data_IF_982927847093
#
_entry.id   IF_982927847093
#
_cell.length_a   1.000
_cell.length_b   1.000
_cell.length_c   1.000
_cell.angle_alpha   90.00
_cell.angle_beta   90.00
_cell.angle_gamma   90.00
#
_symmetry.space_group_name_H-M   'P 1'
#
loop_
_entity.id
_entity.type
_entity.pdbx_description
1 polymer ?
#
# COMPACT_ATOMS: atom_id res chain seq x y z
N UNK A 1 -11.28 -1.30 19.10
CA UNK A 1 -11.08 -0.95 17.41
C UNK A 1 -11.57 -2.08 16.97
N UNK A 2 -12.16 -1.52 15.54
CA UNK A 2 -12.99 -1.74 14.30
C UNK A 2 -11.76 -1.99 13.18
N UNK A 3 -11.05 -3.23 13.03
CA UNK A 3 -9.85 -2.98 11.70
C UNK A 3 -10.82 -3.94 10.61
N UNK A 4 -11.96 -4.06 10.48
CA UNK A 4 -12.23 -4.79 9.36
C UNK A 4 -13.78 -4.10 8.54
N UNK A 5 -13.55 -4.25 7.54
CA UNK A 5 -14.51 -4.15 6.54
C UNK A 5 -15.11 -4.48 5.36
N UNK A 6 -16.83 -5.12 5.78
CA UNK A 6 -17.30 -6.00 4.70
C UNK A 6 -16.33 -7.63 5.01
N UNK A 7 -15.85 -7.39 6.34
CA UNK A 7 -15.67 -8.73 6.74
C UNK A 7 -13.85 -9.25 6.33
N UNK A 8 -13.14 -8.14 5.82
CA UNK A 8 -11.74 -7.88 5.25
C UNK A 8 -10.96 -7.19 6.12
N UNK A 9 -10.16 -7.68 6.86
CA UNK A 9 -9.27 -6.64 7.47
C UNK A 9 -9.18 -5.89 6.59
N UNK A 10 -8.43 -4.96 7.63
CA UNK A 10 -7.75 -3.59 6.72
C UNK A 10 -6.59 -3.06 7.39
N UNK A 11 -5.42 -2.90 6.16
CA UNK A 11 -3.84 -3.09 6.76
C UNK A 11 -3.60 -1.62 5.85
N UNK A 12 -2.65 -0.93 6.44
CA UNK A 12 -2.04 0.17 5.77
C UNK A 12 -0.52 -0.39 6.11
N UNK A 13 0.16 -0.39 4.70
CA UNK A 13 1.51 -0.41 4.76
C UNK A 13 1.93 0.26 4.26
N UNK A 14 3.30 1.03 4.61
CA UNK A 14 3.88 2.06 3.99
C UNK A 14 4.97 2.85 4.52
N UNK A 15 5.39 3.73 4.27
CA UNK A 15 6.56 4.41 5.12
C UNK A 15 6.54 5.05 5.91
N UNK A 16 6.96 5.57 7.27
CA UNK A 16 6.79 6.19 8.05
C UNK A 16 6.56 7.64 7.71
N UNK A 17 5.89 8.68 7.35
CA UNK A 17 5.67 9.83 6.79
C UNK A 17 3.74 10.25 7.16
N UNK A 18 3.86 11.79 6.27
CA UNK A 18 2.50 12.18 6.58
C UNK A 18 1.56 11.55 5.60
N UNK A 19 1.90 10.94 4.27
CA UNK A 19 1.01 9.86 3.67
C UNK A 19 -0.17 8.93 3.93
N UNK A 20 0.45 8.41 5.08
CA UNK A 20 -0.02 7.25 5.47
C UNK A 20 -0.76 7.75 6.85
N UNK A 21 -0.57 8.76 7.10
CA UNK A 21 -1.42 9.54 8.56
C UNK A 21 -2.86 10.04 7.80
N UNK A 22 -2.76 10.87 6.58
CA UNK A 22 -3.54 10.37 5.71
C UNK A 22 -4.96 9.77 5.81
N UNK A 23 -4.64 8.59 4.89
CA UNK A 23 -4.89 7.61 4.68
C UNK A 23 -5.92 7.13 6.06
N UNK A 24 -4.51 6.55 7.07
CA UNK A 24 -5.72 6.33 8.67
C UNK A 24 -6.31 6.99 8.92
N UNK A 25 -6.23 8.15 8.79
CA UNK A 25 -7.24 9.42 9.60
C UNK A 25 -8.58 9.18 8.75
N UNK A 26 -8.59 8.60 7.17
CA UNK A 26 -9.70 8.97 6.62
C UNK A 26 -10.86 7.54 6.81
N UNK A 27 -9.94 6.76 7.42
CA UNK A 27 -10.41 5.08 7.28
C UNK A 27 -11.33 5.01 9.07
N UNK A 28 -10.10 5.82 9.83
CA UNK A 28 -10.50 6.00 11.23
C UNK A 28 -11.75 6.98 11.53
N UNK A 29 -12.04 8.00 10.59
CA UNK A 29 -13.09 9.09 10.88
C UNK A 29 -14.51 8.26 10.52
N UNK A 30 -14.39 7.16 9.17
CA UNK A 30 -15.24 6.09 8.65
C UNK A 30 -15.55 4.85 10.08
N UNK A 31 -15.24 5.25 10.87
CA UNK A 31 -15.40 3.66 11.99
C UNK A 31 -14.29 2.15 11.68
N UNK A 32 -13.34 2.91 10.34
CA UNK A 32 -12.15 1.67 10.07
C UNK A 32 -11.07 1.84 10.87
N UNK A 33 -10.34 1.02 11.75
CA UNK A 33 -9.44 1.05 12.48
C UNK A 33 -8.46 0.45 11.69
N UNK A 34 -7.79 0.90 10.89
CA UNK A 34 -6.39 -0.08 9.69
C UNK A 34 -5.66 -0.90 11.50
N UNK A 35 -4.92 -1.88 10.64
CA UNK A 35 -3.65 -2.10 11.04
C UNK A 35 -2.48 -1.59 10.56
N UNK A 36 -1.71 -1.40 11.40
CA UNK A 36 -0.76 -0.09 10.28
C UNK A 36 0.61 -1.06 10.65
N UNK A 37 1.22 -1.47 8.98
CA UNK A 37 2.93 -1.74 9.10
C UNK A 37 3.57 -0.32 8.47
N UNK A 38 4.29 0.25 9.65
CA UNK A 38 5.18 1.43 9.68
C UNK A 38 6.25 0.89 9.39
N UNK A 39 6.80 1.67 7.77
CA UNK A 39 8.27 1.05 7.41
C UNK A 39 9.24 2.07 8.20
N UNK A 40 10.29 1.87 8.40
CA UNK A 40 11.09 3.02 9.16
C UNK A 40 11.77 4.18 7.90
N UNK A 41 11.53 5.28 8.95
CA UNK A 41 11.91 6.46 7.67
C UNK A 41 12.44 7.40 8.68
N UNK A 42 12.44 8.83 8.69
CA UNK A 42 12.98 9.70 9.58
C UNK A 42 12.24 9.75 10.94
N UNK A 43 11.16 9.62 11.26
CA UNK A 43 10.62 9.81 12.49
C UNK A 43 9.35 9.15 12.48
N UNK A 44 8.54 9.50 14.10
CA UNK A 44 7.01 8.88 14.14
C UNK A 44 6.36 10.18 13.64
N UNK A 45 5.32 9.84 12.74
CA UNK A 45 4.09 10.62 12.39
C UNK A 45 2.98 9.93 12.38
N UNK A 46 2.53 9.02 11.23
CA UNK A 46 1.55 8.32 10.69
C UNK A 46 1.21 7.26 12.38
N UNK A 47 2.50 6.25 13.10
CA UNK A 47 2.20 5.92 14.22
C UNK A 47 1.42 5.78 15.00
N UNK A 48 1.31 7.55 15.44
CA UNK A 48 0.81 8.20 16.49
C UNK A 48 -0.02 8.57 16.07
N UNK A 49 -1.16 8.22 15.11
CA UNK A 49 -2.66 8.35 14.64
C UNK A 49 -3.09 7.40 15.96
N UNK A 50 -4.42 8.17 16.68
CA UNK A 50 -5.38 7.38 17.82
C UNK A 50 -6.15 6.19 16.88
N UNK A 51 -6.56 6.45 15.36
CA UNK A 51 -7.25 5.70 14.54
C UNK A 51 -6.87 4.19 14.15
N UNK A 52 -5.52 3.71 14.94
CA UNK A 52 -4.93 2.92 14.32
C UNK A 52 -4.89 1.43 15.52
N UNK A 53 -5.24 0.05 14.74
CA UNK A 53 -5.67 -0.54 16.20
C UNK A 53 -4.65 -0.91 16.40
N UNK A 54 -3.56 -1.49 15.71
CA UNK A 54 -2.64 -2.30 16.11
C UNK A 54 -1.36 -1.94 15.06
N UNK A 55 0.44 -1.84 15.25
CA UNK A 55 1.17 -0.89 15.09
C UNK A 55 2.16 -2.08 14.76
N UNK A 56 2.82 -2.48 13.74
CA UNK A 56 4.04 -3.21 13.16
C UNK A 56 4.91 -2.38 12.72
N UNK A 57 6.18 -2.41 13.65
CA UNK A 57 7.57 -1.04 13.13
C UNK A 57 8.10 -2.39 12.59
N UNK A 58 9.17 -1.84 11.20
CA UNK A 58 10.03 -3.10 10.36
C UNK A 58 10.82 -2.38 10.00
N UNK A 59 12.16 -2.03 9.81
CA UNK A 59 13.69 -1.66 9.79
C UNK A 59 13.07 -1.53 7.69
N UNK A 60 12.71 -2.49 6.95
CA UNK A 60 12.77 -2.36 5.68
C UNK A 60 11.20 -3.26 5.39
N UNK A 61 10.60 -2.54 3.85
CA UNK A 61 9.73 -3.17 3.16
C UNK A 61 9.51 -4.19 2.56
N UNK A 62 10.98 -5.31 2.52
CA UNK A 62 11.39 -6.68 2.38
C UNK A 62 10.86 -7.21 4.15
N UNK A 63 10.94 -6.76 4.90
CA UNK A 63 10.86 -7.42 6.43
C UNK A 63 9.59 -7.25 6.69
N UNK A 64 8.74 -5.92 6.34
CA UNK A 64 7.20 -5.98 6.45
C UNK A 64 6.71 -6.86 5.77
N UNK A 65 7.26 -7.29 4.11
CA UNK A 65 6.28 -8.06 3.42
C UNK A 65 6.41 -9.54 4.00
N UNK A 66 7.27 -9.67 4.45
CA UNK A 66 7.14 -11.37 4.76
C UNK A 66 6.89 -11.10 6.12
N UNK A 67 6.63 -10.53 7.16
CA UNK A 67 6.09 -10.52 8.49
C UNK A 67 4.49 -10.23 8.13
N UNK A 68 3.87 -9.41 6.84
CA UNK A 68 3.10 -9.46 6.49
C UNK A 68 1.78 -10.75 6.07
N UNK A 69 3.46 -11.68 5.16
CA UNK A 69 2.71 -12.66 4.67
C UNK A 69 2.39 -13.92 5.75
N UNK A 70 3.53 -13.51 6.70
CA UNK A 70 3.07 -14.41 7.95
C UNK A 70 2.52 -14.77 8.67
N UNK A 71 1.99 -13.45 8.96
CA UNK A 71 0.89 -13.11 9.90
C UNK A 71 -0.91 -12.74 9.29
N UNK A 72 -0.93 -12.97 8.01
CA UNK A 72 -2.30 -12.36 7.34
C UNK A 72 -2.21 -13.29 5.47
N UNK A 73 -1.48 -13.82 5.49
CA UNK A 73 -1.41 -14.15 3.94
C UNK A 73 -2.06 -15.51 4.04
N UNK A 74 -2.90 -16.18 5.22
CA UNK A 74 -3.50 -17.35 5.22
C UNK A 74 -5.24 -17.24 5.36
N UNK A 75 -5.35 -15.61 5.49
CA UNK A 75 -6.63 -15.43 5.68
C UNK A 75 -7.98 -15.47 4.91
N UNK A 76 -8.93 -16.23 5.54
CA UNK A 76 -10.29 -16.95 4.88
C UNK A 76 -10.33 -15.65 3.86
N UNK A 77 -10.88 -14.69 4.30
CA UNK A 77 -11.14 -13.27 3.63
C UNK A 77 -10.24 -12.57 3.57
N UNK A 78 -9.49 -12.36 2.26
CA UNK A 78 -8.02 -11.76 1.81
C UNK A 78 -8.42 -10.41 2.32
N UNK A 79 -7.00 -9.77 2.96
CA UNK A 79 -6.77 -8.29 4.02
C UNK A 79 -7.15 -7.63 2.43
N UNK A 80 -7.44 -6.19 2.93
CA UNK A 80 -7.05 -4.97 2.15
C UNK A 80 -5.98 -4.50 2.35
N UNK A 81 -5.00 -4.41 1.35
CA UNK A 81 -3.77 -3.68 2.01
C UNK A 81 -3.45 -2.60 0.94
N UNK A 82 -3.72 -1.35 1.71
CA UNK A 82 -3.87 -0.04 1.33
C UNK A 82 -2.01 0.36 1.16
N UNK A 83 -1.53 0.95 -0.09
CA UNK A 83 -0.33 2.01 0.71
C UNK A 83 -0.75 3.62 0.33
N UNK A 84 0.16 3.85 0.33
CA UNK A 84 0.37 5.81 0.43
C UNK A 84 2.18 6.26 -0.39
N UNK A 85 2.60 5.42 -0.47
CA UNK A 85 3.80 5.32 -0.76
C UNK A 85 4.53 4.51 -2.18
N UNK A 86 5.28 5.16 -3.21
CA UNK A 86 6.12 4.18 -4.52
C UNK A 86 6.55 3.27 -3.95
N UNK A 87 7.77 3.20 -2.87
CA UNK A 87 8.91 1.80 -2.92
C UNK A 87 7.33 1.23 -1.64
N UNK A 88 6.52 0.89 -1.32
CA UNK A 88 6.16 -0.22 -0.44
C UNK A 88 5.19 -0.69 -1.75
N UNK A 89 4.55 -0.08 -2.61
CA UNK A 89 3.55 -0.46 -3.91
C UNK A 89 4.63 -0.65 -4.48
N UNK A 90 5.43 -0.44 -5.02
CA UNK A 90 6.26 -1.16 -6.34
C UNK A 90 7.12 -2.42 -5.96
N UNK A 91 7.33 -2.77 -4.57
CA UNK A 91 7.74 -3.73 -4.02
C UNK A 91 6.51 -4.78 -4.55
N UNK A 92 5.50 -4.89 -4.15
CA UNK A 92 4.37 -5.49 -3.62
C UNK A 92 4.02 -5.81 -5.53
N UNK A 93 3.81 -4.98 -6.05
CA UNK A 93 4.20 -4.94 -8.12
C UNK A 93 4.81 -5.66 -7.96
N UNK A 94 6.16 -5.89 -7.82
CA UNK A 94 7.17 -6.82 -8.42
C UNK A 94 6.97 -8.39 -7.93
N UNK A 95 6.38 -8.53 -6.90
CA UNK A 95 5.76 -9.88 -5.71
C UNK A 95 4.51 -10.28 -6.44
N UNK A 96 3.55 -9.60 -7.43
CA UNK A 96 2.16 -9.51 -7.62
C UNK A 96 1.58 -11.36 -7.69
N UNK A 97 2.06 -12.10 -8.47
CA UNK A 97 1.77 -13.50 -8.54
C UNK A 97 1.95 -14.16 -7.35
N UNK A 98 3.05 -13.93 -6.39
CA UNK A 98 3.11 -14.23 -4.89
C UNK A 98 2.16 -14.04 -4.00
N UNK A 99 1.56 -12.89 -4.16
CA UNK A 99 0.40 -12.27 -3.42
C UNK A 99 -1.18 -12.31 -3.56
N UNK A 100 -1.47 -12.60 -5.16
CA UNK A 100 -2.66 -11.88 -5.41
C UNK A 100 -3.87 -13.11 -5.09
N UNK A 101 -3.62 -13.96 -4.56
CA UNK A 101 -4.32 -14.88 -4.17
C UNK A 101 -4.19 -14.59 -2.44
N UNK A 102 -3.57 -14.19 -1.73
CA UNK A 102 -3.75 -13.83 -0.84
C UNK A 102 -4.07 -12.52 0.07
N UNK A 103 -4.38 -11.27 -0.60
CA UNK A 103 -4.52 -9.73 -0.02
C UNK A 103 -5.03 -9.30 -1.64
N UNK A 104 -5.71 -8.01 -1.45
CA UNK A 104 -6.76 -7.47 -2.18
C UNK A 104 -5.74 -6.12 -2.00
N UNK A 105 -5.19 -6.25 -3.07
CA UNK A 105 -4.44 -4.50 -3.23
C UNK A 105 -3.80 -4.07 -4.36
N UNK A 106 -3.29 -3.17 -4.97
CA UNK A 106 -3.37 -2.24 -6.24
C UNK A 106 -2.31 -3.20 -6.82
N UNK A 107 -2.59 -3.42 -7.95
CA UNK A 107 -2.46 -4.37 -8.96
C UNK A 107 -2.59 -3.75 -10.53
N UNK A 108 -1.78 -4.31 -11.72
CA UNK A 108 -1.90 -3.99 -13.22
C UNK A 108 -1.82 -5.68 -13.72
N UNK A 109 -2.48 -6.39 -13.18
CA UNK A 109 -2.84 -7.92 -13.73
C UNK A 109 -1.27 -8.41 -13.89
N UNK A 110 -0.02 -8.26 -13.68
CA UNK A 110 1.33 -8.86 -13.58
C UNK A 110 2.49 -8.49 -12.92
N UNK A 111 3.37 -9.09 -12.60
CA UNK A 111 4.30 -8.52 -12.08
C UNK A 111 4.78 -7.21 -12.58
N UNK A 112 5.59 -6.50 -11.68
CA UNK A 112 6.29 -5.02 -12.35
C UNK A 112 5.47 -3.99 -13.16
N UNK A 113 4.13 -4.45 -13.23
CA UNK A 113 3.35 -3.40 -14.16
C UNK A 113 3.03 -1.56 -13.38
N UNK A 114 2.90 -1.76 -12.26
CA UNK A 114 2.70 -0.77 -11.22
C UNK A 114 4.43 0.05 -11.85
N UNK A 115 5.58 -0.57 -11.76
CA UNK A 115 6.67 0.10 -11.12
C UNK A 115 7.01 0.71 -13.12
N UNK A 116 6.35 -0.25 -14.40
CA UNK A 116 6.42 0.46 -15.61
C UNK A 116 5.99 1.91 -15.63
N UNK A 117 4.43 1.56 -15.23
CA UNK A 117 3.78 3.10 -15.18
C UNK A 117 3.99 4.15 -14.40
N UNK A 118 5.29 3.44 -13.00
CA UNK A 118 5.71 4.75 -12.51
C UNK A 118 7.30 5.58 -13.14
N UNK A 119 7.85 4.43 -13.86
CA UNK A 119 8.49 4.95 -14.84
C UNK A 119 8.02 5.92 -15.74
N UNK A 120 8.67 6.99 -15.60
CA UNK A 120 8.87 8.67 -16.15
C UNK A 120 8.62 8.50 -17.54
N UNK A 121 9.91 8.11 -18.08
CA UNK A 121 10.03 7.92 -19.63
C UNK A 121 9.29 6.80 -20.14
N UNK A 122 8.68 5.37 -19.57
CA UNK A 122 8.19 4.78 -20.53
C UNK A 122 6.73 5.62 -20.50
N UNK A 123 6.05 6.39 -19.08
CA UNK A 123 4.38 6.64 -19.14
C UNK A 123 4.54 7.96 -19.93
N UNK A 124 5.62 8.94 -20.14
CA UNK A 124 5.53 9.96 -21.02
C UNK A 124 5.43 9.34 -22.79
N UNK A 125 6.45 8.27 -22.75
CA UNK A 125 6.27 7.33 -24.47
C UNK A 125 5.15 6.64 -24.30
N UNK A 126 4.45 6.51 -23.43
CA UNK A 126 2.91 5.78 -23.77
C UNK A 126 2.13 7.34 -24.03
N UNK A 127 2.45 8.04 -23.28
CA UNK A 127 1.14 9.38 -23.52
C UNK A 127 1.21 9.73 -25.25
N UNK A 128 2.72 10.09 -25.26
CA UNK A 128 2.94 10.32 -26.85
C UNK A 128 1.92 9.66 -27.83
N UNK A 129 1.82 8.15 -27.59
CA UNK A 129 1.34 7.53 -29.06
C UNK A 129 -0.33 7.14 -28.61
N UNK A 130 -0.70 7.67 -27.80
CA UNK A 130 -2.40 8.15 -27.44
C UNK A 130 -3.01 9.41 -27.51
N UNK A 131 -2.14 10.00 -28.16
CA UNK A 131 -2.35 11.62 -28.73
C UNK A 131 -2.78 12.43 -26.84
N UNK A 132 -2.65 12.07 -26.24
CA UNK A 132 -2.85 12.20 -24.33
C UNK A 132 -1.90 12.94 -23.46
N UNK A 133 -1.11 13.35 -24.49
CA UNK A 133 0.42 14.10 -23.42
C UNK A 133 0.18 15.34 -22.33
N UNK A 134 -0.97 16.21 -22.66
CA UNK A 134 -1.54 16.77 -21.77
C UNK A 134 -1.91 16.26 -20.19
N UNK A 135 -2.43 15.04 -19.93
CA UNK A 135 -2.88 14.86 -19.01
C UNK A 135 -2.06 13.98 -18.11
N UNK A 136 -0.55 13.65 -18.74
CA UNK A 136 0.48 13.34 -18.22
C UNK A 136 1.64 14.41 -17.44
N UNK A 137 1.38 15.88 -17.85
CA UNK A 137 2.73 16.79 -17.40
C UNK A 137 1.69 17.17 -16.18
N UNK A 138 0.92 16.44 -15.53
CA UNK A 138 0.18 17.01 -14.68
C UNK A 138 0.51 16.30 -13.25
N UNK A 139 0.90 15.50 -13.71
CA UNK A 139 0.99 14.35 -12.72
C UNK A 139 2.87 14.83 -11.80
#
# INVERSE_FOLDING_TARGET
MNNKYNGHIVIVFAQEHYNPLGLIRSLGENGVNPIYFSVKRRGPVACLSKYISETYFVDSVEEGYNLLLKKYGNEIEKPYVLFSDDKCVGYFDLHYKDIKDKFICYNAGCNGRINEFMDKDKILKLAKNMDSMYLILML
#
